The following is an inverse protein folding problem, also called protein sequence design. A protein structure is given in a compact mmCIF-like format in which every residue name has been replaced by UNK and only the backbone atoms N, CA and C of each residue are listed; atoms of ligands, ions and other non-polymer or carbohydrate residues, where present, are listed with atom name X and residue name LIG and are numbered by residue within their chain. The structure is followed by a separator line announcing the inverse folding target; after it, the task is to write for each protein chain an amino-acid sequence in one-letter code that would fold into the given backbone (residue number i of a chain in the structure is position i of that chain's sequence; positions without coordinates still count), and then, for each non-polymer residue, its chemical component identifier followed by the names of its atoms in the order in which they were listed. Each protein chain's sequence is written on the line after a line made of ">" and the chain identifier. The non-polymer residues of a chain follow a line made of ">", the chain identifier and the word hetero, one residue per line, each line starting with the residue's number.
data_IF_249759568154
#
_entry.id   IF_249759568154
#
_cell.length_a   1.000
_cell.length_b   1.000
_cell.length_c   1.000
_cell.angle_alpha   90.00
_cell.angle_beta   90.00
_cell.angle_gamma   90.00
#
_symmetry.space_group_name_H-M   'P 1'
#
loop_
_entity.id
_entity.type
_entity.pdbx_description
1 polymer ?
#
# COMPACT_ATOMS: atom_id res chain seq x y z
N UNK A 1 -8.28 25.34 15.87
CA UNK A 1 -8.53 23.93 16.53
C UNK A 1 -8.95 22.55 15.79
N UNK A 2 -7.98 21.68 15.56
CA UNK A 2 -7.73 20.74 14.64
C UNK A 2 -9.18 20.12 14.32
N UNK A 3 -10.27 19.77 14.84
CA UNK A 3 -11.18 18.95 14.69
C UNK A 3 -12.62 20.57 14.26
N UNK A 4 -12.21 21.26 14.40
CA UNK A 4 -13.20 22.85 14.14
C UNK A 4 -13.29 23.00 12.52
N UNK A 5 -14.40 23.43 11.76
CA UNK A 5 -14.24 23.73 10.62
C UNK A 5 -13.41 24.63 10.09
N UNK A 6 -12.77 25.72 10.86
CA UNK A 6 -11.99 26.41 10.29
C UNK A 6 -10.37 25.48 10.78
N UNK A 7 -10.37 24.38 11.29
CA UNK A 7 -9.38 23.88 11.45
C UNK A 7 -8.65 22.98 10.03
N UNK A 8 -9.67 22.85 9.06
CA UNK A 8 -9.64 22.07 7.94
C UNK A 8 -8.33 20.80 7.95
N UNK A 9 -8.54 20.06 9.17
CA UNK A 9 -7.59 19.12 9.27
C UNK A 9 -6.23 18.94 8.93
N UNK A 10 -5.78 19.96 9.29
CA UNK A 10 -4.71 20.85 8.93
C UNK A 10 -3.38 19.68 10.02
N UNK A 11 -1.91 19.70 8.67
CA UNK A 11 -0.84 19.27 9.41
C UNK A 11 -0.91 19.07 10.61
N UNK A 12 -0.12 18.66 11.61
CA UNK A 12 0.41 18.93 12.83
C UNK A 12 1.19 20.40 13.21
N UNK A 13 2.21 20.37 11.77
CA UNK A 13 3.19 21.27 12.48
C UNK A 13 2.27 22.98 12.05
N UNK A 14 1.49 22.68 11.23
CA UNK A 14 0.56 24.35 10.51
C UNK A 14 -0.80 24.69 11.62
N UNK A 15 -1.04 23.16 12.48
CA UNK A 15 -2.03 23.38 13.78
C UNK A 15 -1.23 24.11 15.03
N UNK A 16 0.16 23.40 15.20
CA UNK A 16 1.11 24.05 16.22
C UNK A 16 1.84 25.51 15.64
N UNK A 17 1.59 25.75 14.81
CA UNK A 17 1.96 27.54 14.53
C UNK A 17 0.78 28.65 15.22
N UNK A 18 -0.46 27.98 14.69
CA UNK A 18 -1.43 28.67 15.18
C UNK A 18 -1.82 28.54 16.51
N UNK A 19 -1.43 27.73 17.32
CA UNK A 19 -1.41 26.69 18.49
C UNK A 19 -0.77 28.10 19.66
N UNK A 20 0.92 27.62 19.20
CA UNK A 20 1.85 28.97 19.89
C UNK A 20 1.98 30.30 19.41
N UNK A 21 0.71 30.90 18.77
CA UNK A 21 0.16 32.43 18.44
C UNK A 21 -0.59 32.73 20.03
N UNK A 22 -1.29 31.83 20.48
CA UNK A 22 -2.22 32.08 21.67
C UNK A 22 -2.05 31.19 22.67
N UNK A 23 -1.21 30.46 23.01
CA UNK A 23 -1.42 29.25 23.81
C UNK A 23 0.39 28.79 23.99
N UNK A 24 0.67 28.85 25.42
CA UNK A 24 1.92 28.20 25.53
C UNK A 24 1.77 27.30 26.84
N UNK A 25 2.22 25.66 26.68
CA UNK A 25 2.51 24.90 27.83
C UNK A 25 3.77 23.61 27.40
N UNK A 26 4.39 23.04 28.57
CA UNK A 26 5.54 21.93 28.45
C UNK A 26 4.62 21.16 28.01
N UNK A 27 5.69 20.35 26.77
CA UNK A 27 4.83 19.39 26.01
C UNK A 27 4.17 19.81 24.92
N UNK A 28 3.53 21.01 24.83
CA UNK A 28 2.79 21.11 24.08
C UNK A 28 2.66 20.28 22.44
N UNK A 29 3.47 20.32 21.97
CA UNK A 29 3.97 19.95 20.54
C UNK A 29 3.71 17.93 20.60
N UNK A 30 3.74 17.45 21.64
CA UNK A 30 3.54 16.03 22.01
C UNK A 30 1.88 15.63 22.06
N UNK A 31 1.28 16.80 22.68
CA UNK A 31 -0.03 16.85 22.63
C UNK A 31 -0.54 17.11 21.54
N UNK A 32 -0.45 18.02 20.71
CA UNK A 32 -0.97 18.32 19.52
C UNK A 32 -0.87 17.02 18.78
N UNK A 33 0.53 16.46 18.35
CA UNK A 33 0.69 15.91 18.12
C UNK A 33 0.04 14.01 18.21
N UNK A 34 -0.06 13.95 19.30
CA UNK A 34 -1.33 13.13 19.59
C UNK A 34 -2.58 13.03 19.50
N UNK A 35 -3.35 14.71 19.87
CA UNK A 35 -4.34 14.74 19.41
C UNK A 35 -4.69 14.40 17.65
N UNK A 36 -3.84 15.29 16.79
CA UNK A 36 -3.88 14.92 15.17
C UNK A 36 -3.82 13.34 15.10
N UNK A 37 -2.91 12.71 15.16
CA UNK A 37 -2.70 11.06 15.49
C UNK A 37 -4.31 10.87 15.91
N UNK A 38 -5.19 10.89 16.46
CA UNK A 38 -6.55 10.30 17.17
C UNK A 38 -7.58 10.65 16.23
N UNK A 39 -7.20 11.65 15.67
CA UNK A 39 -8.45 12.44 14.67
C UNK A 39 -8.77 11.11 13.59
N UNK A 40 -9.86 10.92 13.56
CA UNK A 40 -11.31 10.05 12.59
C UNK A 40 -11.08 10.26 11.41
N UNK A 41 -10.99 11.91 10.89
CA UNK A 41 -10.46 12.00 9.69
C UNK A 41 -9.12 12.26 9.07
N UNK A 42 -8.53 12.27 9.88
CA UNK A 42 -6.59 12.18 9.14
C UNK A 42 -6.03 11.10 9.40
N UNK A 43 -6.69 9.94 10.53
CA UNK A 43 -5.98 9.06 10.70
C UNK A 43 -6.02 8.08 9.53
N UNK A 44 -6.82 7.30 8.91
CA UNK A 44 -7.50 6.67 7.32
C UNK A 44 -6.55 7.05 5.90
N UNK A 45 -6.51 9.09 6.24
CA UNK A 45 -5.54 9.01 4.85
C UNK A 45 -4.17 9.01 4.99
N UNK A 46 -3.26 8.95 6.68
CA UNK A 46 -2.56 8.79 6.78
C UNK A 46 -1.97 7.09 6.58
N UNK A 47 -1.32 6.97 5.11
CA UNK A 47 -1.52 5.39 4.58
C UNK A 47 -0.13 4.75 5.52
N UNK A 48 -0.08 3.58 5.55
CA UNK A 48 0.70 2.89 6.34
C UNK A 48 2.71 3.11 6.37
N UNK A 49 2.94 3.66 7.49
CA UNK A 49 4.44 3.87 7.50
C UNK A 49 5.18 2.93 7.43
N UNK A 50 4.51 1.69 6.86
CA UNK A 50 5.92 0.23 6.88
C UNK A 50 5.82 0.07 5.30
N UNK A 51 7.09 0.36 4.88
CA UNK A 51 7.17 -0.40 3.70
C UNK A 51 6.99 -1.73 3.39
N UNK A 52 7.24 -2.17 1.76
CA UNK A 52 6.81 -3.71 1.90
C UNK A 52 7.14 -5.12 2.37
N UNK A 53 6.50 -6.11 2.14
CA UNK A 53 6.87 -7.13 2.79
C UNK A 53 8.06 -7.69 1.82
N UNK A 54 9.02 -8.22 2.41
CA UNK A 54 10.38 -8.86 2.06
C UNK A 54 9.69 -10.03 0.55
N UNK A 55 10.43 -10.24 0.01
CA UNK A 55 11.00 -10.77 -1.39
C UNK A 55 10.11 -12.10 -1.54
N UNK A 56 9.77 -12.92 -1.96
CA UNK A 56 8.90 -14.21 -2.13
C UNK A 56 10.12 -14.99 -2.46
N UNK A 57 10.09 -16.39 -1.55
CA UNK A 57 11.27 -17.23 -1.79
C UNK A 57 10.49 -18.70 -2.53
N UNK A 58 11.30 -19.26 -3.41
CA UNK A 58 11.47 -20.19 -4.00
C UNK A 58 11.46 -21.18 -3.38
N UNK A 59 10.34 -22.53 -3.84
CA UNK A 59 9.93 -23.58 -3.35
C UNK A 59 10.65 -24.87 -4.02
N UNK A 60 10.89 -25.78 -3.31
CA UNK A 60 11.84 -26.81 -4.29
C UNK A 60 10.44 -27.88 -4.71
N UNK A 61 10.31 -27.95 -6.19
CA UNK A 61 9.33 -28.80 -7.01
C UNK A 61 9.15 -30.38 -6.39
N UNK A 62 10.35 -30.90 -5.88
CA UNK A 62 9.99 -32.16 -6.50
C UNK A 62 10.12 -32.68 -7.34
N UNK A 63 9.61 -33.88 -7.73
CA UNK A 63 9.72 -34.32 -9.23
C UNK A 63 8.76 -34.18 -10.41
N UNK A 64 9.31 -34.26 -11.36
CA UNK A 64 8.01 -33.77 -12.20
C UNK A 64 6.71 -34.36 -12.40
N UNK A 65 6.20 -33.15 -12.71
CA UNK A 65 4.70 -32.82 -12.68
C UNK A 65 3.91 -33.15 -11.28
N UNK A 66 4.79 -33.04 -10.05
CA UNK A 66 4.09 -33.05 -8.74
C UNK A 66 3.01 -31.73 -8.60
N UNK A 67 3.75 -30.27 -9.19
CA UNK A 67 3.22 -29.11 -9.20
C UNK A 67 3.29 -28.24 -10.47
N UNK A 68 2.11 -28.37 -10.80
CA UNK A 68 1.67 -26.99 -12.15
C UNK A 68 0.89 -26.05 -11.74
N UNK A 69 1.45 -24.56 -11.81
CA UNK A 69 0.83 -23.69 -11.47
C UNK A 69 0.29 -23.50 -13.28
N UNK A 70 -1.29 -22.69 -13.56
CA UNK A 70 -1.88 -22.49 -14.23
C UNK A 70 -2.55 -21.45 -14.29
N UNK A 71 -2.17 -20.14 -15.17
CA UNK A 71 -2.67 -18.77 -14.73
C UNK A 71 -3.00 -18.27 -16.21
N UNK A 72 -4.37 -18.05 -15.84
CA UNK A 72 -5.29 -17.37 -17.02
C UNK A 72 -4.93 -16.08 -17.94
N UNK A 73 -4.47 -15.75 -18.56
CA UNK A 73 -3.70 -14.42 -19.40
C UNK A 73 -4.83 -13.47 -19.82
N UNK A 74 -5.02 -12.44 -19.21
CA UNK A 74 -5.68 -11.81 -19.70
C UNK A 74 -6.07 -11.46 -21.28
N UNK A 75 -7.56 -10.74 -21.37
CA UNK A 75 -7.70 -10.86 -22.71
C UNK A 75 -6.67 -10.53 -24.00
N UNK A 76 -6.23 -11.55 -24.75
CA UNK A 76 -5.03 -11.23 -25.59
C UNK A 76 -5.64 -10.72 -26.69
N UNK A 77 -4.35 -10.14 -27.63
CA UNK A 77 -5.35 -9.66 -28.91
C UNK A 77 -5.53 -10.97 -29.66
N UNK A 78 -6.93 -11.00 -30.84
CA UNK A 78 -7.52 -11.99 -31.81
C UNK A 78 -5.91 -11.97 -32.79
N UNK A 79 -5.15 -13.52 -32.74
CA UNK A 79 -4.90 -14.25 -33.38
C UNK A 79 -5.47 -13.79 -35.02
N UNK A 80 -4.87 -14.01 -36.36
CA UNK A 80 -5.54 -14.18 -37.23
C UNK A 80 -6.82 -15.19 -37.34
N UNK A 81 -6.67 -16.32 -36.69
CA UNK A 81 -7.36 -17.44 -36.67
C UNK A 81 -8.56 -17.33 -35.50
N UNK A 82 -8.91 -15.78 -35.05
CA UNK A 82 -9.79 -15.50 -33.78
C UNK A 82 -9.54 -15.57 -32.98
N UNK A 83 -8.69 -16.37 -32.42
CA UNK A 83 -8.35 -17.05 -30.62
C UNK A 83 -7.76 -16.65 -30.22
N UNK A 84 -8.55 -15.68 -28.69
CA UNK A 84 -8.09 -14.79 -27.84
C UNK A 84 -7.24 -15.45 -26.52
N UNK A 85 -6.74 -16.98 -26.78
CA UNK A 85 -5.60 -17.61 -26.16
C UNK A 85 -5.21 -18.30 -26.68
N UNK A 86 -4.22 -17.70 -27.32
CA UNK A 86 -2.40 -18.19 -27.34
C UNK A 86 -2.36 -19.39 -26.22
N UNK A 87 -2.54 -21.03 -26.59
CA UNK A 87 -1.62 -21.88 -25.80
C UNK A 87 -0.09 -22.05 -26.31
N UNK A 88 0.24 -20.98 -25.27
CA UNK A 88 1.84 -20.89 -25.13
C UNK A 88 1.95 -22.06 -24.48
N UNK A 89 2.47 -23.28 -24.96
CA UNK A 89 3.30 -23.95 -24.67
C UNK A 89 4.80 -23.89 -24.51
N UNK A 90 4.68 -23.23 -23.52
CA UNK A 90 6.12 -23.42 -23.18
C UNK A 90 5.93 -24.09 -21.95
N UNK A 91 7.02 -25.37 -22.71
CA UNK A 91 7.70 -25.88 -21.56
C UNK A 91 8.94 -25.34 -21.45
N UNK A 92 9.12 -24.46 -19.94
CA UNK A 92 10.66 -24.73 -19.57
C UNK A 92 10.81 -25.90 -18.81
N UNK A 93 11.46 -26.69 -19.49
CA UNK A 93 12.23 -27.64 -18.70
C UNK A 93 13.34 -26.87 -17.82
N UNK A 94 12.81 -26.91 -16.43
CA UNK A 94 13.95 -26.41 -15.47
C UNK A 94 15.24 -27.85 -15.49
N UNK A 95 15.88 -27.93 -16.30
CA UNK A 95 17.48 -28.76 -16.20
C UNK A 95 18.12 -28.04 -15.06
N UNK A 96 18.48 -28.66 -14.15
CA UNK A 96 19.41 -28.32 -13.36
C UNK A 96 21.11 -27.49 -13.69
#
# INVERSE_FOLDING_TARGET
>A
MHNWSSGAHFRINKTLSKIREIFYWVRCRQDVESWCKKCRTCAPVKGPKIRARGPMQPHDIGSLFRRTAVDVAGLLPVTEEGNKETKKRSYRACTK
#
